data_IF_095288457767
#
_entry.id   IF_095288457767
#
_cell.length_a   1.000
_cell.length_b   1.000
_cell.length_c   1.000
_cell.angle_alpha   90.00
_cell.angle_beta   90.00
_cell.angle_gamma   90.00
#
_symmetry.space_group_name_H-M   'P 1'
#
loop_
_entity.id
_entity.type
_entity.pdbx_description
1 polymer ?
#
# COMPACT_ATOMS: atom_id res chain seq x y z
N UNK A 1 -47.18 1.85 -55.36
CA UNK A 1 -47.11 2.88 -53.35
C UNK A 1 -46.50 1.64 -52.46
N UNK A 2 -45.24 1.63 -52.78
CA UNK A 2 -44.65 0.67 -51.72
C UNK A 2 -44.04 1.99 -50.22
N UNK A 3 -44.45 1.07 -49.37
CA UNK A 3 -43.99 1.54 -47.83
C UNK A 3 -42.96 1.04 -47.78
N UNK A 4 -42.00 2.30 -47.69
CA UNK A 4 -41.02 2.11 -46.78
C UNK A 4 -40.85 1.91 -45.37
N UNK A 5 -40.44 0.48 -44.80
CA UNK A 5 -40.45 0.44 -43.29
C UNK A 5 -38.66 0.71 -43.01
N UNK A 6 -38.91 1.85 -42.19
CA UNK A 6 -37.81 2.51 -41.48
C UNK A 6 -36.86 1.50 -40.93
N UNK A 7 -35.76 0.93 -40.33
CA UNK A 7 -34.91 0.36 -40.31
C UNK A 7 -34.71 0.38 -38.79
N UNK A 8 -34.92 1.22 -37.94
CA UNK A 8 -34.18 2.28 -36.55
C UNK A 8 -34.78 1.55 -35.52
N UNK A 9 -35.65 0.69 -35.08
CA UNK A 9 -37.00 0.27 -34.19
C UNK A 9 -36.54 -0.92 -33.55
N UNK A 10 -35.30 -1.70 -34.14
CA UNK A 10 -35.25 -2.90 -33.19
C UNK A 10 -34.34 -3.11 -31.94
N UNK A 11 -34.66 -3.39 -31.07
CA UNK A 11 -33.73 -3.81 -29.33
C UNK A 11 -32.54 -4.05 -29.58
N UNK A 12 -31.60 -4.41 -30.69
CA UNK A 12 -30.57 -4.48 -30.98
C UNK A 12 -29.95 -3.21 -31.50
N UNK A 13 -30.82 -2.91 -32.17
CA UNK A 13 -30.25 -1.03 -32.46
C UNK A 13 -30.04 -0.23 -31.08
N UNK A 14 -30.81 0.13 -30.49
CA UNK A 14 -30.92 0.70 -29.31
C UNK A 14 -29.52 0.23 -28.39
N UNK A 15 -29.60 -0.71 -28.34
CA UNK A 15 -28.00 -1.78 -27.39
C UNK A 15 -27.07 -1.19 -28.08
N UNK A 16 -26.95 -1.07 -29.20
CA UNK A 16 -25.77 -1.06 -29.96
C UNK A 16 -25.27 0.45 -29.53
N UNK A 17 -26.31 1.49 -29.66
CA UNK A 17 -26.56 2.71 -29.46
C UNK A 17 -26.29 3.05 -28.05
N UNK A 18 -26.22 2.29 -27.28
CA UNK A 18 -26.23 2.25 -25.26
C UNK A 18 -24.97 1.78 -25.20
N UNK A 19 -24.41 0.88 -26.28
CA UNK A 19 -22.90 0.34 -25.42
C UNK A 19 -22.05 1.34 -26.20
N UNK A 20 -22.01 2.44 -27.66
CA UNK A 20 -21.34 3.48 -27.93
C UNK A 20 -21.12 4.32 -27.53
N UNK A 21 -22.00 4.62 -26.28
CA UNK A 21 -21.89 6.13 -25.90
C UNK A 21 -21.33 6.11 -24.09
N UNK A 22 -21.17 4.53 -24.35
CA UNK A 22 -20.22 4.61 -22.74
C UNK A 22 -18.90 4.68 -22.46
N UNK A 23 -17.92 4.72 -23.44
CA UNK A 23 -16.43 4.49 -23.42
C UNK A 23 -15.82 5.87 -22.66
N UNK A 24 -16.62 7.50 -22.33
CA UNK A 24 -16.26 8.23 -22.32
C UNK A 24 -16.40 9.18 -20.50
N UNK A 25 -17.58 8.42 -20.26
CA UNK A 25 -17.97 8.73 -18.67
C UNK A 25 -17.39 7.77 -17.97
N UNK A 26 -16.85 6.40 -18.59
CA UNK A 26 -16.20 5.17 -17.93
C UNK A 26 -14.66 6.02 -17.79
N UNK A 27 -14.26 6.76 -18.12
CA UNK A 27 -12.49 6.92 -18.43
C UNK A 27 -12.73 8.17 -17.15
N UNK A 28 -13.66 8.93 -16.72
CA UNK A 28 -13.62 9.93 -15.94
C UNK A 28 -14.16 9.39 -14.86
N UNK A 29 -14.86 8.35 -14.45
CA UNK A 29 -15.39 8.22 -12.90
C UNK A 29 -14.60 8.11 -12.48
N UNK A 30 -13.40 6.82 -12.39
CA UNK A 30 -12.00 6.85 -11.48
C UNK A 30 -11.10 7.73 -11.37
N UNK A 31 -11.41 9.10 -12.32
CA UNK A 31 -10.39 10.22 -11.22
C UNK A 31 -11.01 11.03 -10.21
N UNK A 32 -12.30 11.25 -11.06
CA UNK A 32 -13.68 12.20 -10.29
C UNK A 32 -13.65 12.06 -8.83
N UNK A 33 -13.99 10.60 -8.97
CA UNK A 33 -14.75 10.19 -7.41
C UNK A 33 -13.27 10.03 -6.68
N UNK A 34 -12.48 9.55 -6.66
CA UNK A 34 -11.16 10.06 -5.57
C UNK A 34 -10.79 11.46 -5.55
N UNK A 35 -10.63 12.22 -6.41
CA UNK A 35 -10.57 13.78 -6.51
C UNK A 35 -11.65 14.50 -5.44
N UNK A 36 -12.98 14.13 -5.53
CA UNK A 36 -13.95 14.13 -4.72
C UNK A 36 -13.88 13.89 -3.44
N UNK A 37 -13.37 12.71 -3.35
CA UNK A 37 -13.09 12.07 -1.94
C UNK A 37 -12.24 12.43 -1.36
N UNK A 38 -11.28 13.29 -1.90
CA UNK A 38 -9.80 14.05 -1.46
C UNK A 38 -10.18 15.12 -0.93
N UNK A 39 -11.02 16.00 -1.80
CA UNK A 39 -11.75 17.57 -1.54
C UNK A 39 -12.51 17.49 -0.23
N UNK A 40 -13.48 16.16 -0.01
CA UNK A 40 -14.54 16.14 1.39
C UNK A 40 -13.61 15.81 2.55
N UNK A 41 -12.50 15.30 1.91
CA UNK A 41 -11.81 15.01 3.33
C UNK A 41 -11.01 16.18 3.45
N UNK A 42 -10.51 16.43 2.99
CA UNK A 42 -9.95 18.63 3.42
C UNK A 42 -11.10 18.96 3.85
N UNK A 43 -11.98 19.14 3.45
CA UNK A 43 -13.28 20.21 4.38
C UNK A 43 -13.50 19.50 5.42
N UNK A 44 -13.46 17.90 5.79
CA UNK A 44 -14.08 17.58 7.15
C UNK A 44 -12.86 17.48 8.34
N UNK A 45 -11.35 17.65 7.12
CA UNK A 45 -10.49 17.68 8.15
C UNK A 45 -9.90 19.50 8.53
N UNK A 46 -10.94 20.35 7.79
CA UNK A 46 -10.39 21.71 8.15
C UNK A 46 -11.71 21.89 9.29
N UNK A 47 -12.45 21.63 9.52
CA UNK A 47 -13.60 21.50 10.22
C UNK A 47 -13.15 21.06 11.89
N UNK A 48 -12.46 20.11 11.82
CA UNK A 48 -11.30 19.68 12.95
C UNK A 48 -10.65 20.31 13.18
N UNK A 49 -9.66 21.25 12.55
CA UNK A 49 -8.75 22.28 13.00
C UNK A 49 -9.66 22.83 13.28
N UNK A 50 -10.60 24.03 13.11
CA UNK A 50 -11.30 24.81 13.35
C UNK A 50 -11.26 24.79 14.40
N UNK A 51 -11.80 23.43 15.16
CA UNK A 51 -12.60 22.93 16.52
C UNK A 51 -11.29 23.09 17.17
N UNK A 52 -9.81 22.96 17.23
CA UNK A 52 -8.58 22.88 17.93
C UNK A 52 -8.28 24.35 17.56
N UNK A 53 -9.01 25.31 17.42
CA UNK A 53 -8.30 26.82 16.92
C UNK A 53 -7.11 26.78 15.94
N UNK A 54 -6.90 25.86 15.01
CA UNK A 54 -5.79 26.15 13.99
C UNK A 54 -6.55 26.15 13.03
N UNK A 55 -5.19 27.18 11.70
CA UNK A 55 -6.04 27.49 10.81
C UNK A 55 -5.84 26.87 9.65
N UNK A 56 -6.98 26.53 9.01
CA UNK A 56 -6.60 25.07 8.02
C UNK A 56 -5.37 25.67 6.67
N UNK A 57 -5.65 26.75 6.41
CA UNK A 57 -5.20 27.37 5.35
C UNK A 57 -3.60 27.05 5.68
N UNK A 58 -2.86 27.84 6.82
CA UNK A 58 -1.84 27.45 7.09
C UNK A 58 -1.06 26.14 7.55
N UNK A 59 -2.19 25.30 7.72
CA UNK A 59 -1.86 23.96 7.60
C UNK A 59 -1.37 23.31 6.23
N UNK A 60 -2.51 23.28 5.46
CA UNK A 60 -2.51 22.93 3.81
C UNK A 60 -1.00 23.66 3.54
N UNK A 61 -0.76 24.70 3.78
CA UNK A 61 1.02 25.64 3.34
C UNK A 61 1.24 24.91 3.62
N UNK A 62 2.01 24.46 4.73
CA UNK A 62 2.77 23.96 5.39
C UNK A 62 3.21 22.39 4.80
N UNK A 63 1.83 21.42 4.65
CA UNK A 63 1.68 20.31 4.00
C UNK A 63 2.10 20.65 2.29
N UNK A 64 2.08 21.19 2.02
CA UNK A 64 2.78 22.40 0.33
C UNK A 64 3.82 22.52 0.66
N UNK A 65 5.18 22.80 1.54
CA UNK A 65 6.19 23.23 1.68
C UNK A 65 6.68 22.43 2.05
N UNK A 66 5.94 21.30 3.15
CA UNK A 66 7.17 20.07 3.30
C UNK A 66 7.04 19.07 2.57
N UNK A 67 5.79 18.76 1.46
CA UNK A 67 5.83 17.67 0.63
C UNK A 67 6.23 17.98 -0.58
N UNK A 68 6.24 19.34 -1.14
CA UNK A 68 6.76 19.45 -2.46
C UNK A 68 7.35 21.08 -2.75
N UNK A 69 7.59 21.83 -2.09
CA UNK A 69 8.06 23.43 -2.25
C UNK A 69 9.50 22.81 -2.80
N UNK A 70 10.74 21.99 -2.20
CA UNK A 70 11.73 22.23 -2.53
C UNK A 70 12.28 20.89 -2.33
N UNK A 71 13.39 20.70 -3.37
CA UNK A 71 14.17 19.09 -3.39
C UNK A 71 14.39 18.62 -2.20
N UNK A 72 14.50 19.20 -1.10
CA UNK A 72 14.92 18.52 -0.21
C UNK A 72 13.60 17.90 0.05
N UNK A 73 12.49 18.44 0.66
CA UNK A 73 10.76 18.07 0.92
C UNK A 73 10.49 17.12 0.05
N UNK A 74 11.33 17.37 -1.50
CA UNK A 74 10.96 16.33 -2.67
C UNK A 74 11.52 14.77 -2.18
N UNK A 75 12.51 14.94 -2.12
CA UNK A 75 13.37 13.65 -1.60
C UNK A 75 12.73 13.21 -0.29
N UNK A 76 12.36 13.61 0.90
CA UNK A 76 11.77 13.33 2.20
C UNK A 76 10.49 12.56 1.86
N UNK A 77 9.82 13.02 0.70
CA UNK A 77 8.50 12.40 0.25
C UNK A 77 8.88 11.05 -0.67
N UNK A 78 9.88 11.06 -1.21
CA UNK A 78 10.37 9.90 -1.90
C UNK A 78 10.66 9.20 -1.17
N UNK A 79 11.75 9.41 -0.19
CA UNK A 79 12.17 8.30 0.74
C UNK A 79 11.22 7.36 1.32
N UNK A 80 9.81 8.36 2.24
CA UNK A 80 8.80 7.89 2.77
C UNK A 80 7.51 6.71 2.02
N UNK A 81 8.29 7.57 0.88
CA UNK A 81 7.10 6.43 -0.41
C UNK A 81 7.64 5.10 -0.71
N UNK A 82 8.83 4.89 -0.54
CA UNK A 82 9.47 3.41 -0.94
C UNK A 82 8.71 2.14 -0.17
N UNK A 83 8.71 2.54 1.36
CA UNK A 83 7.81 1.38 2.37
C UNK A 83 6.71 1.70 1.67
N UNK A 84 5.95 2.74 1.63
CA UNK A 84 4.41 2.68 0.97
C UNK A 84 4.16 2.07 -0.15
N UNK A 85 5.03 2.42 -1.41
CA UNK A 85 5.07 1.37 -2.60
C UNK A 85 4.87 -0.08 -2.38
N UNK A 86 6.04 -0.61 -1.33
CA UNK A 86 5.71 -2.35 -0.92
C UNK A 86 4.63 -2.77 -0.14
N UNK A 87 4.32 -2.02 0.79
CA UNK A 87 3.37 -1.96 1.88
C UNK A 87 1.44 -1.89 0.73
N UNK A 88 1.36 -0.92 0.08
CA UNK A 88 0.60 -0.77 -0.90
C UNK A 88 0.59 -2.29 -1.84
N UNK A 89 1.30 -2.39 -2.20
CA UNK A 89 1.45 -3.64 -2.86
C UNK A 89 1.22 -4.89 -2.51
N UNK A 90 1.74 -5.09 -1.00
CA UNK A 90 1.42 -6.14 -0.24
C UNK A 90 0.14 -6.06 0.06
N UNK A 91 -1.01 -5.37 0.02
CA UNK A 91 -2.67 -5.22 -0.05
C UNK A 91 -2.75 -5.73 -1.15
N UNK A 92 -2.69 -4.60 -2.10
CA UNK A 92 -2.76 -4.45 -3.52
C UNK A 92 -3.18 -6.10 -4.13
N UNK A 93 -2.34 -6.92 -4.24
CA UNK A 93 -1.85 -8.27 -4.40
C UNK A 93 -3.16 -9.74 -4.19
N UNK A 94 -3.36 -10.06 -2.82
CA UNK A 94 -4.20 -10.58 -2.13
C UNK A 94 -5.54 -9.67 -2.64
N UNK A 95 -6.26 -8.56 -2.17
CA UNK A 95 -7.24 -8.01 -3.37
C UNK A 95 -7.47 -8.48 -3.92
N UNK A 96 -6.48 -8.84 -5.12
CA UNK A 96 -6.95 -8.98 -7.03
C UNK A 96 -7.85 -10.35 -6.71
N UNK A 97 -7.73 -11.49 -5.68
CA UNK A 97 -8.15 -12.35 -5.32
C UNK A 97 -9.51 -12.59 -4.43
N UNK A 98 -9.81 -11.17 -4.13
CA UNK A 98 -11.07 -11.37 -2.89
C UNK A 98 -10.80 -11.12 -1.50
N UNK A 99 -8.99 -11.45 -1.10
CA UNK A 99 -8.74 -11.44 0.12
C UNK A 99 -8.25 -10.03 0.84
N UNK A 100 -8.83 -9.56 2.02
CA UNK A 100 -8.26 -8.47 2.67
C UNK A 100 -7.54 -8.86 3.46
N UNK A 101 -6.21 -8.23 3.25
CA UNK A 101 -5.39 -9.03 4.70
C UNK A 101 -4.38 -7.63 5.20
N UNK A 102 -5.02 -7.56 6.41
CA UNK A 102 -4.26 -6.70 7.32
C UNK A 102 -2.97 -6.90 8.16
N UNK A 103 -2.08 -7.86 7.43
CA UNK A 103 -1.19 -7.94 8.34
C UNK A 103 0.39 -7.87 7.57
N UNK A 104 0.36 -6.65 6.66
CA UNK A 104 1.14 -5.91 6.22
C UNK A 104 2.18 -5.41 6.88
N UNK A 105 1.83 -4.80 8.22
CA UNK A 105 2.73 -3.91 9.38
C UNK A 105 3.74 -4.97 10.14
N UNK A 106 2.93 -6.61 10.22
CA UNK A 106 3.50 -7.23 11.28
C UNK A 106 4.57 -7.88 10.03
N UNK A 107 4.11 -8.54 9.10
CA UNK A 107 5.11 -8.65 8.17
C UNK A 107 6.24 -8.25 7.56
N UNK A 108 6.47 -6.44 7.55
CA UNK A 108 7.13 -5.14 7.64
C UNK A 108 8.04 -5.77 8.82
N UNK A 109 7.53 -5.75 9.87
CA UNK A 109 8.25 -5.76 11.38
C UNK A 109 9.25 -6.84 11.14
N UNK A 110 8.52 -8.20 11.45
CA UNK A 110 9.52 -9.56 11.33
C UNK A 110 10.31 -9.42 10.09
N UNK A 111 9.97 -8.65 8.87
CA UNK A 111 11.05 -8.92 8.25
C UNK A 111 12.52 -8.12 8.42
N UNK A 112 12.18 -6.80 8.60
CA UNK A 112 12.97 -6.40 9.00
C UNK A 112 13.74 -6.75 10.09
N UNK A 113 12.82 -7.15 11.16
CA UNK A 113 13.99 -8.04 12.11
C UNK A 113 14.45 -9.03 12.14
N UNK A 114 14.37 -9.87 10.88
CA UNK A 114 14.90 -10.89 10.38
C UNK A 114 16.49 -10.68 9.62
N UNK A 115 15.64 -9.35 8.55
CA UNK A 115 16.80 -9.51 8.28
C UNK A 115 18.38 -8.53 9.16
N UNK A 116 17.81 -7.75 10.32
CA UNK A 116 18.88 -7.31 11.19
C UNK A 116 19.58 -8.63 11.66
N UNK A 117 18.89 -9.93 12.16
CA UNK A 117 19.47 -10.81 12.95
C UNK A 117 20.27 -12.17 12.11
N UNK A 118 19.95 -12.12 10.97
CA UNK A 118 20.56 -12.63 10.08
C UNK A 118 22.09 -11.92 9.47
N UNK A 119 22.10 -10.74 9.55
CA UNK A 119 23.13 -9.78 9.29
C UNK A 119 24.47 -9.75 10.69
N UNK A 120 23.97 -9.98 11.67
CA UNK A 120 24.60 -10.42 12.76
C UNK A 120 25.77 -10.75 12.76
N UNK A 121 25.67 -11.98 12.65
CA UNK A 121 26.62 -13.13 12.61
C UNK A 121 27.49 -13.13 11.21
N UNK A 122 27.21 -12.60 10.53
CA UNK A 122 27.91 -12.23 9.01
C UNK A 122 28.39 -11.37 9.42
N UNK A 123 28.23 -10.11 10.04
CA UNK A 123 29.34 -8.64 10.04
C UNK A 123 30.92 -9.17 10.06
N UNK A 124 31.73 -9.19 9.99
CA UNK A 124 33.12 -9.11 10.36
C UNK A 124 33.45 -10.64 9.79
N UNK A 125 32.67 -11.42 9.07
CA UNK A 125 33.02 -12.72 8.53
C UNK A 125 33.65 -12.98 7.31
N UNK A 126 34.41 -11.76 6.67
CA UNK A 126 35.48 -11.71 5.71
C UNK A 126 33.95 -11.80 4.03
N UNK A 127 32.24 -11.81 4.39
CA UNK A 127 31.80 -12.27 2.75
C UNK A 127 31.75 -10.69 2.32
N UNK A 128 31.93 -10.84 0.82
CA UNK A 128 31.45 -9.60 0.56
C UNK A 128 30.23 -8.50 0.78
N UNK A 129 29.61 -7.61 1.32
CA UNK A 129 28.39 -7.18 1.77
C UNK A 129 27.56 -7.18 0.90
N UNK A 130 27.15 -6.97 -0.44
CA UNK A 130 26.58 -7.56 -1.16
C UNK A 130 25.62 -9.02 -1.21
N UNK A 131 26.58 -9.66 -0.97
CA UNK A 131 26.34 -11.73 -0.79
C UNK A 131 25.48 -10.91 0.83
N UNK A 132 25.84 -10.54 1.81
CA UNK A 132 25.09 -10.11 3.31
C UNK A 132 23.80 -9.15 2.71
N UNK A 133 23.65 -8.25 2.04
CA UNK A 133 22.40 -7.78 1.79
C UNK A 133 21.67 -8.78 1.11
N UNK A 134 21.93 -9.41 -0.04
CA UNK A 134 21.04 -10.56 -0.34
C UNK A 134 20.55 -11.56 0.49
N UNK A 135 20.93 -12.18 1.27
CA UNK A 135 20.36 -13.01 2.18
C UNK A 135 19.98 -12.34 3.71
N UNK A 136 20.37 -11.07 3.50
CA UNK A 136 19.04 -9.81 4.06
C UNK A 136 18.08 -9.79 3.66
N UNK A 137 18.26 -9.72 2.37
CA UNK A 137 16.60 -9.48 1.72
C UNK A 137 16.07 -10.94 1.28
N UNK A 138 16.42 -11.74 1.33
CA UNK A 138 16.08 -13.42 0.42
C UNK A 138 15.22 -13.37 2.43
N UNK A 139 15.95 -13.38 3.66
CA UNK A 139 15.63 -13.47 5.20
C UNK A 139 14.64 -12.71 4.99
N UNK A 140 14.54 -11.51 4.81
CA UNK A 140 13.15 -10.50 5.03
C UNK A 140 11.94 -11.06 4.37
N UNK A 141 11.98 -11.27 3.03
CA UNK A 141 10.78 -11.87 1.63
C UNK A 141 10.52 -12.84 2.41
N UNK A 142 11.19 -13.61 2.68
CA UNK A 142 10.91 -15.19 3.33
C UNK A 142 9.91 -14.95 4.65
N UNK A 143 11.02 -14.29 5.40
CA UNK A 143 9.90 -14.47 7.25
C UNK A 143 8.63 -13.62 6.71
N UNK A 144 8.31 -12.42 5.76
CA UNK A 144 7.29 -12.01 5.18
C UNK A 144 6.50 -12.66 4.82
N UNK A 145 6.68 -13.64 3.62
CA UNK A 145 5.71 -14.44 3.03
C UNK A 145 5.22 -15.52 3.86
N UNK A 146 6.06 -16.23 4.90
CA UNK A 146 5.55 -17.22 5.81
C UNK A 146 4.30 -16.27 6.75
N UNK A 147 4.59 -15.25 6.89
CA UNK A 147 3.97 -14.85 7.95
C UNK A 147 2.71 -14.16 7.32
N UNK A 148 2.67 -13.64 6.22
CA UNK A 148 1.56 -13.46 5.87
C UNK A 148 0.67 -14.83 4.81
N UNK A 149 1.91 -15.47 4.63
CA UNK A 149 1.56 -16.88 4.13
C UNK A 149 0.69 -17.79 4.93
N UNK A 150 0.78 -17.54 6.61
CA UNK A 150 0.42 -18.64 7.54
C UNK A 150 -1.33 -17.54 7.43
N UNK A 151 -1.60 -16.57 7.40
CA UNK A 151 -2.81 -16.33 7.47
C UNK A 151 -3.56 -16.82 6.00
N UNK A 152 -3.35 -16.61 4.90
CA UNK A 152 -3.88 -17.45 3.83
C UNK A 152 -3.86 -18.74 3.98
N UNK A 153 -3.31 -19.13 4.48
CA UNK A 153 -3.09 -20.92 5.33
C UNK A 153 -4.70 -20.92 5.85
N UNK A 154 -4.87 -20.23 6.80
CA UNK A 154 -5.39 -20.58 8.42
C UNK A 154 -6.81 -19.98 7.65
N UNK A 155 -7.15 -19.05 6.61
CA UNK A 155 -8.26 -19.17 5.67
C UNK A 155 -8.64 -20.34 4.54
N UNK A 156 -7.53 -21.16 4.02
CA UNK A 156 -8.09 -21.93 3.12
C UNK A 156 -7.92 -23.41 3.62
N UNK A 157 -7.54 -23.37 4.92
CA UNK A 157 -7.22 -24.96 5.63
C UNK A 157 -8.39 -24.92 6.70
N UNK A 158 -8.64 -23.68 7.02
CA UNK A 158 -9.83 -23.67 8.87
C UNK A 158 -10.86 -22.51 8.22
N UNK A 159 -11.07 -22.04 7.45
CA UNK A 159 -11.84 -20.80 7.09
C UNK A 159 -11.72 -20.02 7.50
N UNK A 160 -10.59 -19.80 8.69
CA UNK A 160 -10.63 -18.70 9.47
C UNK A 160 -11.07 -17.23 8.45
N UNK A 161 -11.89 -16.11 8.90
CA UNK A 161 -11.46 -15.12 8.14
C UNK A 161 -10.35 -14.39 8.20
N UNK A 162 -9.72 -13.88 6.96
CA UNK A 162 -8.16 -13.45 6.68
C UNK A 162 -8.41 -11.82 7.44
N UNK A 163 -9.22 -11.46 7.57
CA UNK A 163 -8.96 -9.77 7.80
C UNK A 163 -8.75 -9.95 9.24
N UNK A 164 -9.24 -10.63 9.94
CA UNK A 164 -8.93 -10.88 11.35
C UNK A 164 -7.84 -11.44 11.87
N UNK A 165 -7.69 -12.78 11.17
CA UNK A 165 -6.27 -13.35 11.28
C UNK A 165 -4.93 -12.63 11.22
N UNK A 166 -5.32 -11.71 10.13
CA UNK A 166 -4.08 -11.21 9.90
C UNK A 166 -4.02 -10.31 10.79
N UNK A 167 -4.48 -9.73 11.06
CA UNK A 167 -4.80 -8.23 12.00
C UNK A 167 -3.90 -8.67 13.58
N UNK A 168 -4.72 -9.76 13.90
CA UNK A 168 -4.04 -10.41 15.03
C UNK A 168 -2.58 -11.06 15.05
N UNK A 169 -2.65 -11.71 13.80
CA UNK A 169 -1.07 -12.15 13.25
C UNK A 169 -0.06 -10.92 13.70
N UNK A 170 -0.71 -9.54 13.24
CA UNK A 170 0.55 -8.47 12.97
C UNK A 170 0.46 -7.96 14.96
N UNK A 171 -0.43 -7.98 15.66
CA UNK A 171 -0.24 -7.77 17.33
C UNK A 171 1.00 -8.86 17.37
N UNK A 172 0.13 -10.21 17.11
CA UNK A 172 1.36 -11.20 17.57
C UNK A 172 3.32 -10.79 17.29
N UNK A 173 3.39 -10.66 15.78
CA UNK A 173 4.42 -10.18 15.04
C UNK A 173 5.09 -9.13 15.84
N UNK A 174 4.54 -8.12 16.29
CA UNK A 174 5.00 -6.90 17.01
C UNK A 174 5.52 -7.11 18.39
N UNK A 175 4.73 -8.11 19.18
CA UNK A 175 4.83 -8.34 20.21
C UNK A 175 6.17 -9.30 20.21
N UNK A 176 6.32 -10.49 19.32
CA UNK A 176 7.53 -11.26 18.67
C UNK A 176 9.02 -10.50 18.34
N UNK A 177 8.89 -9.34 17.94
CA UNK A 177 9.63 -9.01 17.67
C UNK A 177 9.79 -7.30 19.03
N UNK A 178 9.79 -7.09 19.78
CA UNK A 178 9.43 -6.65 20.97
C UNK A 178 10.27 -7.59 21.64
N UNK A 179 9.74 -8.67 22.28
CA UNK A 179 10.20 -9.91 22.99
C UNK A 179 12.06 -9.92 22.26
N UNK A 180 12.09 -10.28 21.14
CA UNK A 180 13.05 -10.54 20.74
C UNK A 180 14.39 -9.14 20.52
N UNK A 181 13.89 -8.30 20.27
CA UNK A 181 14.69 -6.57 20.65
C UNK A 181 14.86 -6.52 22.17
N UNK A 182 14.23 -6.67 23.07
CA UNK A 182 14.64 -6.52 24.36
C UNK A 182 15.26 -7.76 25.04
N UNK A 183 15.41 -8.39 24.43
CA UNK A 183 15.67 -9.92 25.20
C UNK A 183 17.06 -10.08 24.08
N UNK A 184 17.05 -11.26 23.82
CA UNK A 184 18.10 -12.16 23.24
C UNK A 184 18.93 -10.94 22.06
N UNK A 185 18.45 -10.77 21.06
CA UNK A 185 19.17 -9.94 20.16
C UNK A 185 19.34 -8.14 20.64
N UNK A 186 19.11 -7.89 22.00
CA UNK A 186 19.30 -6.37 22.19
C UNK A 186 21.12 -5.81 22.21
N UNK A 187 20.98 -5.23 21.98
CA UNK A 187 22.53 -4.50 22.04
C UNK A 187 23.07 -4.01 23.62
N UNK A 188 23.98 -4.67 23.98
CA UNK A 188 24.10 -3.92 25.47
C UNK A 188 24.49 -2.20 25.73
N UNK A 189 24.88 -1.50 24.25
CA UNK A 189 25.32 -0.61 24.22
C UNK A 189 23.74 0.28 24.16
N UNK A 190 22.98 -0.53 23.99
CA UNK A 190 21.18 0.09 23.67
C UNK A 190 20.62 0.24 25.13
N UNK A 191 20.80 1.62 25.80
CA UNK A 191 20.38 2.05 27.14
C UNK A 191 18.96 2.18 27.28
N UNK A 192 18.83 3.17 26.28
CA UNK A 192 17.65 3.93 26.38
C UNK A 192 16.77 3.21 25.46
N UNK A 193 16.34 3.12 24.32
CA UNK A 193 16.12 2.77 23.21
C UNK A 193 16.62 1.28 22.66
N UNK A 194 15.71 0.27 23.31
CA UNK A 194 16.14 -1.39 23.08
C UNK A 194 16.07 -1.36 21.80
N UNK A 195 17.54 -1.88 20.91
CA UNK A 195 17.42 -2.15 19.30
C UNK A 195 18.39 -3.29 19.27
N UNK A 196 18.14 -4.22 18.60
CA UNK A 196 19.69 -5.14 17.95
C UNK A 196 21.03 -4.24 17.56
N UNK A 197 22.14 -5.19 17.82
CA UNK A 197 23.42 -4.31 17.28
C UNK A 197 23.16 -3.39 15.93
N UNK A 198 24.12 -2.36 16.12
CA UNK A 198 23.95 -1.87 14.83
C UNK A 198 24.50 -2.51 13.33
N UNK A 199 23.80 -2.41 12.04
CA UNK A 199 24.42 -2.42 10.92
C UNK A 199 25.85 -2.02 10.61
N UNK A 200 26.87 -2.58 10.13
CA UNK A 200 28.27 -2.08 9.49
C UNK A 200 27.57 -0.95 8.92
N UNK A 201 28.72 -0.07 8.32
CA UNK A 201 28.21 1.03 7.26
C UNK A 201 28.52 0.26 5.76
N UNK A 202 29.22 -1.37 5.48
CA UNK A 202 29.03 -1.57 4.45
C UNK A 202 27.96 -2.61 4.22
N UNK A 203 26.81 -2.51 5.14
CA UNK A 203 25.70 -3.27 5.52
C UNK A 203 24.71 -2.20 5.15
N UNK A 204 24.70 -1.25 5.11
CA UNK A 204 23.86 0.14 4.91
C UNK A 204 23.35 -0.06 3.37
N UNK A 205 22.09 0.22 2.96
CA UNK A 205 21.53 0.54 1.67
C UNK A 205 21.87 1.77 1.42
N UNK A 206 22.45 2.49 0.18
CA UNK A 206 23.17 3.89 0.13
C UNK A 206 22.11 4.30 -0.25
N UNK A 207 22.83 5.83 -0.56
CA UNK A 207 21.72 6.64 -1.04
C UNK A 207 21.73 6.73 -2.68
N UNK A 208 20.72 6.79 -3.55
CA UNK A 208 20.78 6.80 -5.06
C UNK A 208 21.49 8.28 -5.80
N UNK A 209 22.13 7.88 -6.48
CA UNK A 209 22.90 9.14 -7.38
C UNK A 209 22.95 10.94 -6.64
N UNK A 210 23.49 10.51 -5.44
CA UNK A 210 23.98 11.37 -4.34
C UNK A 210 22.62 12.37 -3.97
N UNK A 211 21.48 11.78 -4.11
CA UNK A 211 20.25 12.04 -3.43
C UNK A 211 20.05 11.40 -2.01
N UNK A 212 19.55 12.25 -0.74
CA UNK A 212 19.38 11.33 0.25
C UNK A 212 17.88 10.30 -0.17
N UNK A 213 17.65 9.61 -0.99
CA UNK A 213 16.47 8.83 -1.02
C UNK A 213 17.59 7.06 -1.27
N UNK A 214 16.68 6.44 -0.75
CA UNK A 214 17.41 5.24 -0.66
C UNK A 214 17.20 4.31 -1.75
N UNK A 215 18.05 2.93 -2.06
CA UNK A 215 17.71 2.17 -3.54
C UNK A 215 16.61 1.58 -3.19
N UNK A 216 15.50 1.79 -1.81
CA UNK A 216 14.77 1.24 -1.43
C UNK A 216 13.28 1.41 -3.06
N UNK A 217 13.75 3.02 -2.96
CA UNK A 217 12.34 3.48 -3.92
C UNK A 217 12.92 3.15 -5.09
N UNK A 218 13.52 2.29 -5.73
CA UNK A 218 14.08 1.88 -6.77
C UNK A 218 13.63 0.29 -7.28
N UNK A 219 13.68 -0.07 -5.96
CA UNK A 219 12.73 -1.89 -5.68
C UNK A 219 11.65 -1.61 -5.88
N UNK A 220 11.02 -0.99 -4.97
CA UNK A 220 9.89 -0.84 -4.76
C UNK A 220 9.30 -0.48 -6.44
N UNK A 221 9.83 0.59 -7.32
CA UNK A 221 8.95 0.54 -8.82
C UNK A 221 9.32 -0.59 -9.48
N UNK A 222 10.44 -1.45 -9.46
CA UNK A 222 11.30 -2.53 -10.51
C UNK A 222 9.64 -3.73 -9.95
N UNK A 223 9.04 -3.24 -8.34
CA UNK A 223 8.41 -4.52 -7.91
C UNK A 223 7.02 -4.47 -8.33
N UNK A 224 6.72 -2.95 -8.63
CA UNK A 224 5.30 -2.44 -8.62
C UNK A 224 5.27 -3.37 -10.02
N UNK A 225 6.32 -2.84 -11.02
CA UNK A 225 5.96 -3.12 -12.28
C UNK A 225 6.37 -4.54 -13.08
N UNK A 226 6.95 -5.54 -11.79
CA UNK A 226 6.85 -6.59 -11.93
C UNK A 226 5.88 -7.52 -12.23
N UNK A 227 5.11 -6.67 -10.54
CA UNK A 227 3.75 -7.26 -10.28
C UNK A 227 2.59 -6.73 -11.12
N UNK A 228 2.80 -5.65 -11.63
CA UNK A 228 1.70 -5.28 -12.89
C UNK A 228 1.51 -6.08 -13.97
N UNK A 229 2.99 -6.89 -14.39
CA UNK A 229 3.09 -7.64 -15.84
C UNK A 229 3.04 -8.82 -15.16
N UNK A 230 2.96 -9.13 -13.63
CA UNK A 230 2.42 -10.53 -13.15
C UNK A 230 0.64 -10.54 -13.22
N UNK A 231 0.20 -9.62 -12.77
CA UNK A 231 -1.36 -9.23 -12.34
C UNK A 231 -2.04 -9.42 -14.17
N UNK A 232 -1.29 -8.66 -14.67
CA UNK A 232 -2.26 -8.10 -15.83
C UNK A 232 -2.05 -8.70 -17.18
N UNK A 233 -0.31 -9.23 -17.59
CA UNK A 233 0.25 -10.45 -18.39
C UNK A 233 0.30 -11.74 -18.08
N UNK A 234 0.19 -12.16 -17.19
CA UNK A 234 0.16 -13.95 -17.17
C UNK A 234 -0.78 -14.47 -16.98
N UNK A 235 -0.82 -16.12 -16.93
CA UNK A 235 -2.43 -16.61 -17.07
C UNK A 235 -2.84 -16.45 -15.23
N UNK A 236 -1.69 -16.18 -14.32
CA UNK A 236 -1.55 -16.03 -12.95
C UNK A 236 -2.84 -15.01 -12.62
N UNK A 237 -2.55 -13.92 -13.25
CA UNK A 237 -3.12 -12.41 -12.88
C UNK A 237 -4.38 -13.18 -13.65
N UNK A 238 -4.93 -13.30 -14.72
CA UNK A 238 -6.37 -14.17 -15.53
C UNK A 238 -6.97 -14.94 -14.49
N UNK A 239 -6.03 -15.85 -13.74
CA UNK A 239 -6.68 -16.99 -12.91
C UNK A 239 -7.15 -15.78 -11.65
N UNK A 240 -6.75 -15.45 -10.91
CA UNK A 240 -6.65 -14.32 -10.28
C UNK A 240 -7.85 -13.73 -10.16
N UNK A 241 -7.89 -13.09 -11.17
CA UNK A 241 -9.24 -12.01 -11.64
C UNK A 241 -10.40 -12.88 -11.87
N UNK A 242 -10.61 -14.08 -12.72
CA UNK A 242 -11.83 -14.85 -12.01
C UNK A 242 -12.22 -15.32 -10.82
N UNK A 243 -11.21 -15.72 -10.03
CA UNK A 243 -11.48 -16.31 -8.81
C UNK A 243 -11.53 -14.75 -7.83
N UNK A 244 -11.01 -13.59 -7.66
CA UNK A 244 -11.65 -12.40 -7.17
C UNK A 244 -13.30 -12.41 -7.36
N UNK A 245 -14.23 -12.53 -8.59
CA UNK A 245 -15.12 -12.66 -9.35
C UNK A 245 -16.15 -13.27 -8.44
N UNK A 246 -15.31 -14.82 -8.20
CA UNK A 246 -16.54 -15.47 -8.01
C UNK A 246 -16.10 -16.75 -7.55
N UNK A 247 -15.37 -17.23 -6.48
CA UNK A 247 -14.26 -18.00 -5.83
C UNK A 247 -15.11 -19.29 -6.38
N UNK A 248 -16.03 -19.94 -5.77
CA UNK A 248 -16.70 -20.93 -6.36
C UNK A 248 -16.70 -21.77 -7.56
N UNK A 249 -17.17 -20.50 -8.26
CA UNK A 249 -16.74 -20.53 -10.15
C UNK A 249 -15.39 -21.18 -10.28
N UNK A 250 -14.50 -20.09 -9.80
CA UNK A 250 -13.33 -20.73 -10.05
C UNK A 250 -13.13 -21.87 -9.89
N UNK A 251 -12.79 -22.33 -8.69
CA UNK A 251 -13.50 -23.97 -7.96
C UNK A 251 -13.89 -24.78 -9.36
N UNK A 252 -15.04 -24.42 -9.68
CA UNK A 252 -16.15 -25.43 -10.61
C UNK A 252 -15.32 -25.86 -12.04
N UNK A 253 -14.33 -24.42 -12.23
CA UNK A 253 -13.66 -24.76 -13.10
C UNK A 253 -12.27 -24.78 -13.46
N UNK A 254 -12.01 -25.42 -12.28
CA UNK A 254 -10.67 -26.02 -11.95
C UNK A 254 -9.66 -25.45 -11.66
N UNK A 255 -9.94 -24.28 -11.17
CA UNK A 255 -8.59 -23.48 -10.71
C UNK A 255 -8.17 -23.77 -9.50
N UNK A 256 -7.16 -23.88 -9.39
CA UNK A 256 -6.18 -24.37 -7.93
C UNK A 256 -6.66 -23.12 -6.54
N UNK A 257 -7.56 -22.67 -6.16
CA UNK A 257 -7.83 -21.43 -5.93
C UNK A 257 -7.21 -21.48 -4.89
N UNK A 258 -6.80 -22.75 -3.64
CA UNK A 258 -6.25 -22.48 -2.30
C UNK A 258 -4.76 -22.06 -2.44
N UNK A 259 -4.19 -22.65 -3.72
CA UNK A 259 -2.56 -22.14 -3.84
C UNK A 259 -2.44 -20.94 -4.49
N UNK A 260 -3.41 -20.68 -5.75
CA UNK A 260 -3.85 -19.16 -5.65
C UNK A 260 -3.82 -18.20 -4.49
N UNK A 261 -4.67 -18.88 -3.73
CA UNK A 261 -4.59 -17.41 -2.22
C UNK A 261 -3.27 -17.62 -1.34
N UNK A 262 -2.86 -18.75 -1.49
CA UNK A 262 -1.03 -19.06 -0.37
C UNK A 262 -0.16 -18.30 -1.42
N UNK A 263 0.02 -18.58 -2.43
CA UNK A 263 0.67 -17.70 -3.32
C UNK A 263 0.52 -15.87 -3.11
N UNK A 264 -0.87 -15.52 -3.50
CA UNK A 264 -1.08 -13.88 -3.14
C UNK A 264 -0.49 -13.56 -2.19
N UNK A 265 -1.21 -14.56 -0.90
CA UNK A 265 -0.42 -13.76 0.52
C UNK A 265 1.19 -13.84 0.64
N UNK A 266 1.85 -14.88 0.13
CA UNK A 266 3.65 -15.26 0.32
C UNK A 266 3.77 -13.76 -0.22
N UNK A 267 3.40 -13.70 -1.87
CA UNK A 267 3.83 -12.34 -2.56
C UNK A 267 3.53 -11.17 -1.93
N UNK A 268 3.26 -11.26 -1.22
CA UNK A 268 2.31 -10.14 -0.18
C UNK A 268 3.02 -9.73 0.63
N UNK A 269 3.45 -10.69 1.49
CA UNK A 269 4.05 -10.48 2.17
C UNK A 269 5.70 -10.79 2.34
N UNK A 270 6.11 -11.26 0.79
CA UNK A 270 7.63 -10.74 0.76
C UNK A 270 7.84 -9.12 0.64
N UNK A 271 6.49 -8.39 -0.36
CA UNK A 271 6.90 -6.93 -0.61
C UNK A 271 7.08 -6.44 0.88
N UNK A 272 5.89 -6.88 1.60
CA UNK A 272 6.20 -6.05 3.14
C UNK A 272 7.38 -6.08 3.85
N UNK A 273 7.80 -7.90 3.77
CA UNK A 273 8.77 -8.40 4.87
C UNK A 273 10.20 -7.20 3.67
N UNK A 274 10.35 -7.07 2.27
CA UNK A 274 11.28 -6.24 1.57
C UNK A 274 11.12 -4.82 2.15
N UNK A 275 9.89 -4.38 2.24
CA UNK A 275 9.84 -3.04 3.03
C UNK A 275 10.58 -3.11 4.46
N UNK A 276 10.26 -3.89 5.44
CA UNK A 276 11.24 -3.86 6.66
C UNK A 276 12.87 -4.34 6.55
N UNK A 277 13.08 -4.33 5.25
CA UNK A 277 14.81 -4.67 4.93
C UNK A 277 14.89 -3.49 4.96
N UNK A 278 14.57 -2.54 3.38
CA UNK A 278 15.03 -1.04 3.69
C UNK A 278 14.43 -0.20 4.94
N UNK A 279 13.49 -0.47 5.54
CA UNK A 279 13.78 0.41 7.05
C UNK A 279 14.85 0.00 8.14
N UNK A 280 15.00 -1.07 7.49
CA UNK A 280 16.51 -1.81 8.62
C UNK A 280 17.57 -0.75 8.10
N UNK A 281 18.08 -1.57 6.71
CA UNK A 281 19.35 -1.44 6.33
C UNK A 281 19.51 0.17 5.51
N UNK A 282 18.11 0.64 5.62
CA UNK A 282 18.25 2.41 5.04
C UNK A 282 17.86 3.49 5.89
N UNK A 283 17.50 2.96 6.49
CA UNK A 283 16.80 3.95 7.68
C UNK A 283 17.60 4.24 9.14
N UNK A 284 16.90 3.06 9.59
CA UNK A 284 17.66 3.19 10.75
C UNK A 284 18.76 2.43 11.73
N UNK A 285 19.29 1.38 10.60
CA UNK A 285 20.26 0.49 10.63
C UNK A 285 20.75 -0.19 11.65
N UNK A 286 19.65 -0.50 12.45
CA UNK A 286 18.82 -1.07 13.56
C UNK A 286 17.73 -1.73 13.36
N UNK A 287 17.45 -2.92 14.13
CA UNK A 287 16.11 -3.16 14.16
C UNK A 287 16.04 -2.69 15.50
N UNK A 288 14.62 -1.56 15.51
CA UNK A 288 14.18 -1.54 17.10
C UNK A 288 12.26 -1.04 16.70
N UNK A 289 12.18 -0.45 17.95
CA UNK A 289 10.54 -0.59 18.17
C UNK A 289 10.18 0.18 16.49
N UNK A 290 10.60 1.46 16.38
CA UNK A 290 9.94 2.08 15.70
C UNK A 290 9.76 1.46 13.91
N UNK A 291 10.33 0.16 14.14
CA UNK A 291 9.98 -0.56 12.76
C UNK A 291 8.16 -0.87 12.63
N UNK A 292 7.69 -0.39 13.80
CA UNK A 292 6.35 -0.64 13.65
C UNK A 292 5.71 1.34 13.99
N UNK A 293 6.07 1.19 12.99
CA UNK A 293 5.51 2.98 12.76
C UNK A 293 4.10 3.11 11.65
N UNK A 294 3.38 1.88 11.29
CA UNK A 294 2.35 2.52 10.57
C UNK A 294 2.28 2.36 9.43
N UNK A 295 3.54 1.87 8.82
CA UNK A 295 3.36 1.91 6.84
C UNK A 295 2.55 0.49 6.55
N UNK A 296 2.52 -0.55 7.43
CA UNK A 296 1.71 -1.72 6.75
C UNK A 296 0.39 -1.19 6.58
N UNK A 297 0.02 -0.29 7.58
CA UNK A 297 -1.70 0.30 7.50
C UNK A 297 -1.63 1.61 6.63
N UNK A 298 -0.99 2.37 6.48
CA UNK A 298 -0.73 3.21 5.65
C UNK A 298 -0.56 3.21 3.87
N UNK A 299 -0.30 1.71 4.20
CA UNK A 299 0.31 0.84 2.45
C UNK A 299 -1.21 0.38 2.16
N UNK A 300 -2.57 0.58 2.94
CA UNK A 300 -4.11 -0.29 2.86
C UNK A 300 -4.34 1.14 2.09
N UNK A 301 -4.34 2.08 2.44
CA UNK A 301 -4.76 3.97 2.22
C UNK A 301 -4.44 3.79 0.64
N UNK A 302 -2.80 3.39 0.11
CA UNK A 302 -2.58 3.41 -0.80
C UNK A 302 -3.14 2.60 -1.91
N UNK A 303 -2.97 1.88 -1.11
CA UNK A 303 -3.80 0.41 -1.97
C UNK A 303 -5.30 0.90 -2.65
N UNK A 304 -5.67 1.33 -1.44
CA UNK A 304 -7.36 1.78 -1.88
C UNK A 304 -7.73 2.57 -2.86
N UNK A 305 -7.12 3.85 -2.89
CA UNK A 305 -7.16 4.81 -3.54
C UNK A 305 -6.45 4.91 -4.91
N UNK A 306 -5.49 3.86 -4.92
CA UNK A 306 -4.89 2.72 -6.20
C UNK A 306 -5.78 2.19 -6.93
N UNK A 307 -6.84 1.92 -6.19
CA UNK A 307 -7.90 0.87 -7.00
C UNK A 307 -7.21 -0.23 -6.80
N UNK A 308 -6.37 -0.95 -5.92
CA UNK A 308 -5.33 -2.40 -6.52
C UNK A 308 -4.69 -2.26 -7.63
N UNK A 309 -4.13 -0.92 -8.48
CA UNK A 309 -3.40 -1.04 -9.39
C UNK A 309 -2.21 -1.04 -8.83
N UNK A 310 -1.13 -1.95 -9.38
CA UNK A 310 0.33 -1.80 -8.61
C UNK A 310 0.84 -0.84 -8.95
N UNK A 311 0.75 -0.15 -10.98
CA UNK A 311 1.35 1.08 -11.15
C UNK A 311 0.77 2.06 -10.20
N UNK A 312 -0.79 2.41 -10.09
CA UNK A 312 -1.29 3.28 -9.48
C UNK A 312 -0.64 3.20 -8.12
N UNK A 313 -0.34 2.51 -7.59
CA UNK A 313 0.40 2.30 -5.88
C UNK A 313 1.56 3.60 -5.89
N UNK A 314 1.76 3.41 -6.68
CA UNK A 314 3.62 4.23 -7.37
C UNK A 314 3.19 5.85 -6.99
N UNK A 315 2.25 6.72 -7.74
CA UNK A 315 1.75 8.04 -7.84
C UNK A 315 1.09 8.45 -6.58
N UNK A 316 0.42 7.46 -5.45
CA UNK A 316 -0.49 7.61 -4.79
C UNK A 316 0.55 7.52 -3.45
N UNK A 317 1.75 6.21 -3.47
CA UNK A 317 2.75 6.30 -2.19
C UNK A 317 3.07 7.29 -2.48
N UNK A 318 3.62 8.08 -3.24
CA UNK A 318 4.16 9.46 -3.51
C UNK A 318 3.56 10.63 -3.07
N UNK A 319 2.31 10.71 -3.03
CA UNK A 319 1.28 11.33 -2.31
C UNK A 319 1.31 11.30 -0.96
N UNK A 320 1.12 9.91 -0.31
CA UNK A 320 1.08 9.93 0.71
C UNK A 320 2.09 10.05 1.69
N UNK A 321 3.43 9.66 0.84
CA UNK A 321 4.72 10.04 1.51
C UNK A 321 5.24 11.42 1.76
N UNK A 322 4.73 12.05 0.73
CA UNK A 322 4.79 13.81 0.85
C UNK A 322 4.11 14.43 1.97
N UNK A 323 2.97 13.95 2.19
CA UNK A 323 1.87 14.00 3.38
C UNK A 323 2.72 13.43 4.75
N UNK A 324 3.02 12.68 4.87
CA UNK A 324 3.85 11.84 6.14
C UNK A 324 5.08 12.65 5.88
N UNK A 325 5.84 13.31 4.95
CA UNK A 325 7.54 13.79 5.24
C UNK A 325 6.76 15.84 5.75
N UNK A 326 5.73 16.01 5.52
CA UNK A 326 5.11 17.42 6.08
C UNK A 326 4.83 17.34 7.39
N UNK A 327 4.59 16.05 8.23
CA UNK A 327 4.39 16.23 9.57
C UNK A 327 5.28 16.57 10.09
N UNK A 328 6.30 16.47 10.60
CA UNK A 328 7.39 17.31 11.12
C UNK A 328 7.51 18.76 11.19
N UNK A 329 6.81 19.35 9.85
CA UNK A 329 6.60 21.08 10.00
C UNK A 329 5.56 21.29 10.57
N UNK A 330 4.53 20.51 10.50
CA UNK A 330 3.11 20.59 11.11
C UNK A 330 3.37 20.74 12.52
N UNK A 331 4.66 19.70 13.00
CA UNK A 331 4.55 19.83 14.62
C UNK A 331 4.77 21.05 15.26
N UNK A 332 6.03 21.06 14.25
CA UNK A 332 7.14 22.62 14.91
C UNK A 332 6.52 23.80 14.76
N UNK A 333 5.58 23.68 13.42
CA UNK A 333 5.39 25.20 13.31
C UNK A 333 3.12 25.37 13.98
N UNK A 334 2.80 24.61 13.96
CA UNK A 334 1.69 24.58 14.72
C UNK A 334 1.33 24.10 15.87
N UNK A 335 2.45 22.98 16.16
CA UNK A 335 2.68 22.70 17.68
C UNK A 335 1.24 21.68 18.16
N UNK A 336 1.18 20.95 16.80
CA UNK A 336 0.69 19.67 16.94
C UNK A 336 0.96 18.21 16.83
N UNK A 337 0.19 17.30 17.47
CA UNK A 337 1.24 15.82 17.87
C UNK A 337 0.94 15.27 16.09
N UNK A 338 2.32 14.69 15.88
CA UNK A 338 2.26 13.99 15.17
C UNK A 338 1.14 12.94 14.15
N UNK A 339 0.47 12.32 15.37
CA UNK A 339 -0.48 11.89 15.09
C UNK A 339 -2.21 12.32 14.47
N UNK A 340 -1.66 13.84 14.35
CA UNK A 340 -2.45 14.72 13.28
C UNK A 340 -2.34 14.24 11.86
N UNK A 341 -1.37 13.65 11.07
CA UNK A 341 -1.20 13.52 9.75
C UNK A 341 -1.79 12.44 10.05
N UNK A 342 -1.80 11.31 10.91
CA UNK A 342 -2.32 9.92 11.10
C UNK A 342 -3.92 10.20 10.98
N UNK A 343 -4.41 11.02 11.74
CA UNK A 343 -6.17 11.66 11.51
C UNK A 343 -6.42 12.25 10.49
N UNK A 344 -5.80 13.04 9.66
CA UNK A 344 -5.98 13.55 8.39
C UNK A 344 -6.07 12.26 7.46
N UNK A 345 -5.21 11.23 7.46
CA UNK A 345 -5.51 10.09 6.72
C UNK A 345 -6.52 9.08 6.51
N UNK A 346 -6.88 8.81 8.28
CA UNK A 346 -7.56 8.34 8.33
C UNK A 346 -9.04 8.83 7.86
N UNK A 347 -9.40 9.96 7.84
CA UNK A 347 -10.42 10.63 7.36
C UNK A 347 -9.91 10.44 5.61
N UNK A 348 -9.13 10.52 4.96
CA UNK A 348 -9.07 10.02 3.18
C UNK A 348 -9.19 8.77 3.55
N UNK A 349 -9.28 7.45 4.55
CA UNK A 349 -9.55 6.56 4.02
C UNK A 349 -11.10 6.32 4.01
N UNK A 350 -11.63 6.87 5.49
CA UNK A 350 -13.40 6.76 4.96
C UNK A 350 -13.88 7.03 3.80
N UNK A 351 -13.26 8.68 3.49
CA UNK A 351 -14.18 9.31 2.69
C UNK A 351 -13.79 8.77 1.31
N UNK A 352 -12.94 7.85 1.03
CA UNK A 352 -12.55 7.16 0.08
C UNK A 352 -13.34 5.83 -0.39
N UNK A 353 -13.27 5.11 0.96
CA UNK A 353 -14.46 3.88 1.50
C UNK A 353 -16.00 4.16 0.69
N UNK A 354 -16.28 5.30 1.20
CA UNK A 354 -17.55 5.90 1.38
C UNK A 354 -17.87 6.31 -0.42
N UNK A 355 -17.03 7.02 -1.07
CA UNK A 355 -16.69 6.98 -2.02
C UNK A 355 -17.44 5.85 -3.17
N UNK A 356 -16.70 5.01 -2.83
CA UNK A 356 -16.64 3.40 -3.71
C UNK A 356 -17.84 3.39 -4.29
N UNK A 357 -19.36 3.68 -2.79
CA UNK A 357 -20.32 3.34 -2.99
C UNK A 357 -21.21 4.10 -4.51
N UNK A 358 -20.44 5.14 -4.81
CA UNK A 358 -21.57 6.15 -6.04
C UNK A 358 -20.86 5.77 -7.33
N UNK A 359 -19.67 4.54 -7.16
CA UNK A 359 -19.30 4.57 -8.41
C UNK A 359 -20.38 3.63 -9.41
N UNK A 360 -20.61 4.24 -10.25
CA UNK A 360 -22.39 3.91 -11.73
C UNK A 360 -23.29 4.18 -10.84
N UNK A 361 -23.23 5.16 -10.32
CA UNK A 361 -24.63 5.89 -9.25
C UNK A 361 -24.72 7.07 -9.55
N UNK A 362 -23.64 7.83 -10.04
CA UNK A 362 -23.91 9.19 -10.33
C UNK A 362 -25.08 9.69 -11.28
N UNK A 363 -25.77 10.38 -11.08
CA UNK A 363 -27.11 10.84 -12.31
C UNK A 363 -26.50 11.54 -12.84
N UNK A 364 -26.01 12.53 -12.95
CA UNK A 364 -25.43 13.76 -13.79
C UNK A 364 -24.43 13.27 -14.86
N UNK A 365 -23.61 11.70 -14.90
CA UNK A 365 -23.20 11.03 -16.27
C UNK A 365 -23.95 10.39 -17.03
N UNK A 366 -25.52 9.81 -16.16
CA UNK A 366 -26.28 9.36 -16.96
C UNK A 366 -27.44 10.21 -17.47
N UNK A 367 -27.54 11.70 -17.11
CA UNK A 367 -28.43 12.49 -17.31
C UNK A 367 -29.04 13.18 -18.74
N UNK A 368 -27.89 12.82 -20.00
CA UNK A 368 -27.86 13.23 -20.93
C UNK A 368 -28.78 12.36 -21.83
N UNK A 369 -30.16 11.97 -21.36
CA UNK A 369 -30.95 11.17 -21.69
C UNK A 369 -32.17 11.39 -21.81
N UNK A 370 -33.06 13.02 -21.44
CA UNK A 370 -34.08 13.66 -21.19
C UNK A 370 -34.71 14.60 -21.99
N UNK A 371 -34.02 15.24 -23.55
CA UNK A 371 -33.99 15.88 -24.35
C UNK A 371 -34.59 15.21 -25.65
N UNK A 372 -35.37 14.38 -25.68
CA UNK A 372 -36.32 14.60 -27.34
C UNK A 372 -37.48 13.54 -26.89
N UNK A 373 -38.52 14.42 -26.49
CA UNK A 373 -39.75 13.80 -26.76
C UNK A 373 -40.53 15.14 -26.55
N UNK A 374 -40.66 15.81 -27.94
CA UNK A 374 -42.04 16.13 -28.77
C UNK A 374 -42.50 15.87 -30.13
#
# INVERSE_FOLDING_TARGET
MSSESSPDSTPDGLEARLRQSLPEARLIEPVIIPLAALLVSALIFSVFLLALSKSPATFFSLVWTGGFSSWFSIQNALQRAAPLILTGLAFAIPARIGLTLLGAEGALVLGGLSAAIVALPMQGSGLPALMILTVMVLAAMAMGAVWMGLAGWLKHARGVNETISSLLLTYIAIAIASFLIEGPFRDPGSANKPSTQPLGPDLRVGEMFGTSVHWGLAGGLVLAVVLWVVMTRTSFGFAARIAGGNLRAAQGQGLPVGRMMLACCAIAGGCAGLAGFFEVAAIHGQANASLATGYGFAGILVAFLARQNPLAVVPVAILIGALDASGGLVQRRMEMPDATMLVLQGIIFLTLLISDTFYGRLPFLTYHRGGDRT
#
